data_IF_409203842567
#
_entry.id   IF_409203842567
#
_cell.length_a   1.000
_cell.length_b   1.000
_cell.length_c   1.000
_cell.angle_alpha   90.00
_cell.angle_beta   90.00
_cell.angle_gamma   90.00
#
_symmetry.space_group_name_H-M   'P 1'
#
loop_
_entity.id
_entity.type
_entity.pdbx_description
1 polymer ?
#
# COMPACT_ATOMS: atom_id res chain seq x y z
N UNK A 1 -13.10 -20.92 -8.21
CA UNK A 1 -11.77 -20.59 -7.57
C UNK A 1 -11.37 -20.03 -6.29
N UNK A 2 -10.94 -21.08 -5.18
CA UNK A 2 -11.02 -19.79 -3.91
C UNK A 2 -9.68 -19.19 -3.99
N UNK A 3 -9.95 -17.91 -3.46
CA UNK A 3 -8.45 -17.24 -2.87
C UNK A 3 -8.73 -17.00 -1.63
N UNK A 4 -7.63 -16.83 -0.59
CA UNK A 4 -7.92 -16.52 0.52
C UNK A 4 -7.81 -14.94 1.00
N UNK A 5 -8.83 -14.40 1.11
CA UNK A 5 -8.79 -12.86 1.18
C UNK A 5 -8.32 -12.61 2.73
N UNK A 6 -7.94 -11.35 3.31
CA UNK A 6 -7.27 -10.55 4.25
C UNK A 6 -8.70 -11.14 5.70
N UNK A 7 -9.88 -11.07 5.06
CA UNK A 7 -11.51 -11.33 6.04
C UNK A 7 -11.27 -12.57 6.51
N UNK A 8 -11.00 -13.72 5.83
CA UNK A 8 -10.94 -15.22 6.01
C UNK A 8 -9.84 -15.56 6.81
N UNK A 9 -8.56 -14.60 6.25
CA UNK A 9 -7.34 -14.79 7.14
C UNK A 9 -7.04 -14.39 8.39
N UNK A 10 -7.95 -13.19 8.82
CA UNK A 10 -8.05 -13.12 10.04
C UNK A 10 -9.24 -13.49 10.83
N UNK A 11 -9.96 -13.90 10.46
CA UNK A 11 -11.07 -14.90 11.00
C UNK A 11 -10.63 -16.66 11.47
N UNK A 12 -9.87 -16.52 10.60
CA UNK A 12 -9.01 -18.37 10.81
C UNK A 12 -8.37 -18.02 11.92
N UNK A 13 -7.26 -17.16 11.37
CA UNK A 13 -5.99 -16.80 12.65
C UNK A 13 -6.46 -16.13 13.99
N UNK A 14 -7.47 -15.16 14.00
CA UNK A 14 -7.76 -14.09 15.32
C UNK A 14 -9.11 -14.64 15.89
N UNK A 15 -9.40 -15.77 15.03
CA UNK A 15 -11.47 -15.96 15.33
C UNK A 15 -12.18 -14.75 14.96
N UNK A 16 -11.64 -13.65 14.34
CA UNK A 16 -12.41 -12.60 14.17
C UNK A 16 -11.81 -11.77 13.06
N UNK A 17 -12.66 -11.04 12.42
CA UNK A 17 -12.38 -10.10 11.88
C UNK A 17 -11.81 -8.81 12.56
N UNK A 18 -10.85 -8.26 11.64
CA UNK A 18 -10.00 -7.13 11.80
C UNK A 18 -10.26 -6.02 11.30
N UNK A 19 -9.96 -4.96 11.47
CA UNK A 19 -10.49 -3.64 11.02
C UNK A 19 -9.08 -2.71 10.76
N UNK A 20 -8.89 -2.08 9.93
CA UNK A 20 -7.90 -1.39 9.29
C UNK A 20 -7.55 0.37 10.02
N UNK A 21 -7.33 0.53 10.84
CA UNK A 21 -7.14 1.92 10.86
C UNK A 21 -5.91 2.97 10.14
N UNK A 22 -6.24 3.20 9.34
CA UNK A 22 -5.21 3.91 8.60
C UNK A 22 -4.29 5.27 8.58
N UNK A 23 -3.15 5.34 9.26
CA UNK A 23 -2.43 6.57 10.11
C UNK A 23 -1.18 6.76 9.68
N UNK A 24 -1.29 8.25 10.31
CA UNK A 24 0.08 9.02 9.41
C UNK A 24 1.14 8.39 10.05
N UNK A 25 2.66 7.97 9.71
CA UNK A 25 3.57 7.56 9.94
C UNK A 25 4.26 8.62 10.68
N UNK A 26 4.39 10.18 10.27
CA UNK A 26 4.97 11.10 10.50
C UNK A 26 6.27 11.48 9.58
N UNK A 27 6.52 10.16 8.85
CA UNK A 27 7.74 10.02 7.95
C UNK A 27 7.46 10.88 6.98
N UNK A 28 8.47 11.18 5.58
CA UNK A 28 8.54 11.26 4.46
C UNK A 28 9.10 10.18 3.58
N UNK A 29 9.49 10.58 2.28
CA UNK A 29 9.48 9.67 1.31
C UNK A 29 11.18 9.77 1.05
N UNK A 30 12.28 9.38 0.72
CA UNK A 30 13.39 9.89 -0.36
C UNK A 30 13.58 10.37 -1.55
N UNK A 31 11.98 9.97 -2.68
CA UNK A 31 11.63 10.30 -3.67
C UNK A 31 11.20 12.36 -3.50
N UNK A 32 10.79 12.47 -1.98
CA UNK A 32 10.23 13.89 -1.77
C UNK A 32 11.10 14.96 -1.37
N UNK A 33 12.31 14.18 -0.38
CA UNK A 33 12.89 14.83 0.73
C UNK A 33 14.40 15.65 0.07
N UNK A 34 14.26 15.04 -1.28
CA UNK A 34 15.72 16.04 -1.85
C UNK A 34 16.75 14.54 -1.85
N UNK A 35 16.13 13.54 -1.03
CA UNK A 35 17.53 12.16 -1.23
C UNK A 35 17.78 11.47 -2.48
N UNK A 36 16.72 11.18 -3.03
CA UNK A 36 16.43 10.32 -4.49
C UNK A 36 16.37 11.42 -5.48
N UNK A 37 14.90 11.93 -5.16
CA UNK A 37 14.25 13.13 -5.77
C UNK A 37 13.58 13.74 -4.95
N UNK A 38 12.66 14.92 -5.63
CA UNK A 38 11.69 16.03 -4.92
C UNK A 38 10.50 16.03 -5.48
N UNK A 39 10.00 15.20 -6.26
CA UNK A 39 8.85 15.38 -6.98
C UNK A 39 7.66 13.86 -6.75
N UNK A 40 8.42 13.18 -5.97
CA UNK A 40 8.06 11.73 -5.87
C UNK A 40 7.45 10.93 -6.84
N UNK A 41 6.97 9.78 -7.32
CA UNK A 41 6.76 9.13 -8.04
C UNK A 41 5.63 9.61 -9.04
N UNK A 42 5.62 9.24 -10.09
CA UNK A 42 4.66 9.98 -11.42
C UNK A 42 3.02 10.04 -10.92
N UNK A 43 2.75 8.49 -10.24
CA UNK A 43 1.28 8.67 -9.62
C UNK A 43 0.79 9.25 -8.41
N UNK A 44 1.67 9.44 -7.29
CA UNK A 44 2.01 9.75 -6.06
C UNK A 44 1.57 10.79 -6.15
N UNK A 45 0.15 11.24 -5.40
CA UNK A 45 -0.49 12.76 -4.66
C UNK A 45 0.56 13.63 -3.73
N UNK A 46 0.38 14.46 -3.26
CA UNK A 46 0.87 14.91 -2.20
C UNK A 46 0.70 14.77 -0.74
N UNK A 47 -0.49 13.76 -0.50
CA UNK A 47 -0.60 12.68 0.51
C UNK A 47 0.13 11.97 0.55
N UNK A 48 1.13 11.98 -0.35
CA UNK A 48 2.19 10.17 -0.23
C UNK A 48 1.23 9.03 0.32
N UNK A 49 0.62 8.63 -1.03
CA UNK A 49 -0.37 7.17 -0.21
C UNK A 49 -1.52 7.58 0.40
N UNK A 50 -1.46 8.56 1.37
CA UNK A 50 -1.73 8.72 2.64
C UNK A 50 -3.01 9.91 2.72
N UNK A 51 -4.00 9.84 1.56
CA UNK A 51 -4.97 10.47 1.54
C UNK A 51 -5.94 10.03 2.59
N UNK A 52 -6.12 9.10 2.68
CA UNK A 52 -7.11 8.41 3.59
C UNK A 52 -6.78 8.16 5.41
N UNK A 53 -5.34 8.20 5.29
CA UNK A 53 -4.84 8.56 6.69
C UNK A 53 -5.52 9.71 7.23
N UNK A 54 -5.59 9.64 9.04
CA UNK A 54 -5.80 10.45 9.65
C UNK A 54 -4.78 11.67 9.96
N UNK A 55 -5.07 12.78 9.68
CA UNK A 55 -4.36 13.90 9.56
C UNK A 55 -3.14 13.71 10.38
N UNK A 56 -1.91 14.69 10.71
CA UNK A 56 -0.78 14.63 11.34
C UNK A 56 -0.99 15.06 12.59
N UNK A 57 -1.49 14.16 13.74
CA UNK A 57 -1.74 14.73 14.74
C UNK A 57 -1.04 14.11 15.96
N UNK A 58 -1.01 13.91 16.97
CA UNK A 58 -0.73 13.39 17.96
C UNK A 58 -1.54 11.96 18.17
N UNK A 59 -0.74 10.73 18.49
CA UNK A 59 -0.94 9.06 17.86
C UNK A 59 -2.54 8.91 18.58
N UNK A 60 -2.96 9.68 19.77
CA UNK A 60 -4.51 9.11 20.32
C UNK A 60 -5.50 9.53 19.64
N UNK A 61 -4.93 11.38 18.69
CA UNK A 61 -6.09 11.99 17.78
C UNK A 61 -6.30 11.21 16.30
N UNK A 62 -4.89 11.31 16.11
CA UNK A 62 -5.20 10.01 15.10
C UNK A 62 -5.58 8.56 15.03
N UNK A 63 -6.16 7.99 16.16
CA UNK A 63 -6.75 6.84 16.55
C UNK A 63 -8.23 6.88 16.81
N UNK A 64 -8.22 7.93 17.35
CA UNK A 64 -9.40 8.25 17.52
C UNK A 64 -10.25 8.93 16.19
N UNK A 65 -9.63 9.69 15.50
CA UNK A 65 -10.60 9.97 14.02
C UNK A 65 -10.41 8.81 12.93
N UNK A 66 -9.42 7.64 13.17
CA UNK A 66 -9.55 6.72 12.08
C UNK A 66 -10.62 5.79 12.72
N UNK A 67 -10.54 5.58 13.96
CA UNK A 67 -12.14 4.44 14.68
C UNK A 67 -13.30 5.79 14.28
N UNK A 68 -13.69 6.88 14.19
CA UNK A 68 -14.52 7.30 13.98
C UNK A 68 -14.97 7.31 12.46
N UNK A 69 -13.81 7.18 11.53
CA UNK A 69 -14.26 6.94 9.83
C UNK A 69 -14.55 5.21 9.97
N UNK A 70 -14.80 4.36 11.03
CA UNK A 70 -14.82 2.90 10.70
C UNK A 70 -16.14 2.74 11.31
N UNK A 71 -16.66 3.39 12.11
CA UNK A 71 -17.31 3.63 13.99
C UNK A 71 -18.20 2.80 12.78
N UNK A 72 -19.11 2.50 12.00
CA UNK A 72 -20.22 2.12 10.91
C UNK A 72 -19.97 0.72 10.40
N UNK A 73 -19.04 0.22 10.56
CA UNK A 73 -18.51 -0.67 10.06
C UNK A 73 -18.16 -1.81 11.73
N UNK A 74 -17.81 -1.18 12.44
CA UNK A 74 -17.51 -1.96 13.86
C UNK A 74 -18.93 -2.22 14.37
N UNK A 75 -19.66 -3.15 14.53
CA UNK A 75 -21.26 -4.05 15.37
C UNK A 75 -21.07 -3.39 16.90
N UNK A 76 -22.10 -2.67 17.15
CA UNK A 76 -22.71 -1.94 18.43
C UNK A 76 -22.42 -2.97 19.50
N UNK A 77 -21.62 -2.58 20.43
CA UNK A 77 -21.68 -2.94 21.31
C UNK A 77 -20.65 -4.28 21.67
N UNK A 78 -19.61 -4.73 20.37
CA UNK A 78 -18.72 -5.01 20.49
C UNK A 78 -17.19 -4.42 21.47
N UNK A 79 -16.37 -5.17 21.89
CA UNK A 79 -15.41 -4.50 22.59
C UNK A 79 -14.03 -4.74 21.70
N UNK A 80 -13.60 -3.25 21.96
CA UNK A 80 -12.37 -2.62 20.92
C UNK A 80 -10.85 -3.57 20.94
N UNK A 81 -11.08 -4.43 22.35
CA UNK A 81 -9.75 -5.06 22.17
C UNK A 81 -9.52 -6.15 21.19
N UNK A 82 -8.29 -5.71 20.65
CA UNK A 82 -7.51 -6.67 19.68
C UNK A 82 -8.30 -6.68 18.88
N UNK A 83 -9.15 -5.29 17.97
CA UNK A 83 -9.86 -5.39 16.78
C UNK A 83 -9.52 -4.59 15.68
N UNK A 84 -8.29 -3.71 15.61
CA UNK A 84 -7.32 -2.96 15.00
C UNK A 84 -6.20 -3.61 14.40
N UNK A 85 -6.46 -3.52 12.78
CA UNK A 85 -4.92 -3.40 12.53
C UNK A 85 -4.52 -1.88 11.89
N UNK A 86 -3.62 -1.87 13.17
CA UNK A 86 -2.67 0.16 13.03
C UNK A 86 -1.92 -0.11 11.54
N UNK A 87 -2.56 0.38 10.62
CA UNK A 87 -2.05 0.47 9.27
C UNK A 87 -1.44 2.14 9.07
N UNK A 88 -0.01 2.02 9.29
CA UNK A 88 0.83 3.02 8.93
C UNK A 88 0.92 3.01 7.20
N UNK A 89 0.51 3.98 6.45
CA UNK A 89 0.15 3.97 5.44
C UNK A 89 0.54 5.30 4.89
N UNK A 90 0.91 6.72 5.70
CA UNK A 90 1.03 8.16 4.38
C UNK A 90 2.88 7.68 4.06
N UNK A 91 3.51 7.64 2.90
CA UNK A 91 4.49 7.88 2.77
C UNK A 91 5.58 6.73 2.75
N UNK A 92 6.65 6.62 3.24
CA UNK A 92 7.80 5.46 3.77
C UNK A 92 7.75 5.41 4.95
N UNK A 93 7.08 4.52 5.91
CA UNK A 93 6.88 4.31 7.18
C UNK A 93 8.21 3.42 8.06
N UNK A 94 9.11 3.15 7.19
CA UNK A 94 10.95 2.75 7.64
C UNK A 94 11.71 4.03 7.42
N UNK A 95 11.22 5.45 6.87
CA UNK A 95 11.97 6.16 6.51
C UNK A 95 12.03 7.77 7.35
N UNK A 96 12.56 7.60 8.27
CA UNK A 96 12.86 9.15 9.19
C UNK A 96 13.06 10.55 8.48
N UNK A 97 13.35 10.56 7.37
CA UNK A 97 13.91 11.57 6.29
C UNK A 97 15.53 11.39 6.04
N UNK A 98 15.76 12.39 4.94
CA UNK A 98 17.77 12.12 4.95
C UNK A 98 18.63 12.77 6.14
N UNK A 99 17.72 12.96 7.37
CA UNK A 99 18.78 13.55 7.94
C UNK A 99 17.86 13.26 9.28
N UNK A 100 17.51 11.65 9.36
CA UNK A 100 16.41 11.19 10.15
C UNK A 100 17.27 10.57 11.60
N UNK A 101 18.55 10.57 11.51
CA UNK A 101 19.53 10.08 12.36
C UNK A 101 20.25 10.96 13.23
N UNK A 102 20.49 12.21 12.51
CA UNK A 102 20.92 12.97 13.21
C UNK A 102 19.63 13.60 14.85
N UNK A 103 20.46 14.14 15.67
CA UNK A 103 19.90 14.14 16.90
C UNK A 103 19.71 15.81 16.92
N UNK A 104 18.53 16.37 17.40
CA UNK A 104 18.10 17.93 18.21
C UNK A 104 18.66 18.11 19.07
N UNK A 105 18.63 19.26 19.18
CA UNK A 105 19.00 19.82 20.73
C UNK A 105 18.89 19.05 22.13
N UNK A 106 17.81 18.60 21.73
CA UNK A 106 17.26 17.83 23.22
C UNK A 106 17.89 16.69 22.89
N UNK A 107 18.77 15.82 22.06
CA UNK A 107 19.40 14.70 21.88
C UNK A 107 18.63 13.82 21.44
N UNK A 108 17.39 14.27 20.71
CA UNK A 108 16.19 13.09 19.73
C UNK A 108 16.47 13.07 18.61
N UNK A 109 16.43 12.26 17.77
CA UNK A 109 16.10 12.17 16.27
C UNK A 109 14.90 11.46 15.86
N UNK A 110 14.68 11.88 14.65
CA UNK A 110 13.51 11.85 13.97
C UNK A 110 13.42 9.93 14.09
N UNK A 111 14.11 9.51 13.87
CA UNK A 111 14.38 7.83 13.92
C UNK A 111 13.79 7.81 15.30
N UNK A 112 14.59 8.11 16.73
CA UNK A 112 13.70 7.87 18.01
C UNK A 112 12.42 8.17 17.57
N UNK A 113 11.73 9.62 17.76
CA UNK A 113 10.53 9.76 17.25
C UNK A 113 9.74 8.62 16.59
N UNK A 114 9.57 7.85 15.57
CA UNK A 114 9.24 7.33 15.34
C UNK A 114 9.23 5.69 15.60
N UNK A 115 10.07 5.35 15.97
CA UNK A 115 10.61 4.04 17.15
C UNK A 115 9.47 4.60 18.42
N UNK A 116 9.55 5.65 18.65
CA UNK A 116 8.48 5.99 20.16
C UNK A 116 6.83 5.81 19.51
N UNK A 117 6.63 6.20 18.06
CA UNK A 117 5.36 6.18 18.15
C UNK A 117 4.95 4.71 17.95
N UNK A 118 5.73 3.59 17.37
CA UNK A 118 5.79 2.48 16.85
C UNK A 118 5.09 1.01 18.13
N UNK A 119 6.08 1.76 19.12
CA UNK A 119 6.06 1.06 20.47
C UNK A 119 5.12 1.76 20.80
N UNK A 120 4.62 2.90 21.02
CA UNK A 120 3.15 3.46 21.14
C UNK A 120 2.03 2.80 20.94
N UNK A 121 1.91 2.46 19.51
CA UNK A 121 1.18 1.58 18.99
C UNK A 121 1.07 0.09 19.40
N UNK A 122 2.42 -1.04 19.31
CA UNK A 122 2.19 -2.00 19.44
C UNK A 122 1.70 -2.57 20.94
N UNK A 123 1.53 -1.13 22.16
CA UNK A 123 1.55 -1.57 23.37
C UNK A 123 -0.04 -1.50 23.55
N UNK A 124 -1.09 -0.59 22.50
CA UNK A 124 -2.03 -0.21 22.61
C UNK A 124 -3.16 -1.83 22.57
N UNK A 125 -4.00 -1.99 23.76
CA UNK A 125 -4.97 -3.37 23.65
C UNK A 125 -5.89 -3.17 22.76
N UNK A 126 -6.11 -2.43 21.89
CA UNK A 126 -6.83 -2.74 20.99
C UNK A 126 -6.36 -2.76 19.89
N UNK A 127 -4.96 -2.53 19.64
CA UNK A 127 -4.29 -3.16 18.27
C UNK A 127 -4.02 -4.59 18.26
N UNK A 128 -4.67 -5.16 17.75
CA UNK A 128 -4.43 -6.54 17.35
C UNK A 128 -2.92 -7.39 16.13
N UNK A 129 -2.74 -5.98 15.33
CA UNK A 129 -1.40 -6.43 13.96
C UNK A 129 -1.05 -4.71 13.60
N UNK A 130 0.16 -4.50 13.60
CA UNK A 130 0.79 -3.40 13.24
C UNK A 130 1.00 -3.32 11.67
N UNK A 131 0.77 -2.94 10.77
CA UNK A 131 0.83 -3.08 9.20
C UNK A 131 1.45 -2.12 9.03
N UNK A 132 2.93 -1.96 8.47
CA UNK A 132 3.97 -0.58 7.74
C UNK A 132 4.09 -0.75 6.56
N UNK A 133 3.61 0.35 5.75
CA UNK A 133 3.82 0.70 4.49
C UNK A 133 5.20 1.16 4.48
N UNK A 134 6.05 1.19 3.52
CA UNK A 134 7.33 1.46 3.24
C UNK A 134 8.03 0.96 2.04
N UNK A 135 9.02 1.68 1.31
CA UNK A 135 9.93 1.23 0.14
C UNK A 135 10.94 -0.16 0.73
N UNK A 136 11.43 -1.03 -0.19
CA UNK A 136 12.20 -1.77 -0.53
C UNK A 136 13.54 -1.40 0.16
N UNK A 137 13.92 -0.16 -0.18
CA UNK A 137 15.09 0.66 -0.11
C UNK A 137 15.75 1.67 1.15
N UNK A 138 14.29 1.27 1.79
CA UNK A 138 14.28 1.94 3.18
C UNK A 138 14.38 1.02 4.15
N UNK A 139 14.43 -0.67 3.98
CA UNK A 139 14.86 -1.14 5.12
C UNK A 139 16.50 -1.32 5.36
N UNK A 140 17.27 -0.47 6.15
CA UNK A 140 18.38 -0.23 6.87
C UNK A 140 18.28 -1.11 7.89
N UNK A 141 19.60 -1.81 8.43
CA UNK A 141 20.03 -2.44 9.58
C UNK A 141 19.12 -1.86 10.92
N UNK A 142 18.79 -0.91 10.92
CA UNK A 142 18.30 -0.35 12.04
C UNK A 142 16.59 -0.20 11.98
N UNK A 143 16.21 -0.12 11.03
CA UNK A 143 14.72 -0.34 10.54
C UNK A 143 14.27 -2.01 10.90
N UNK A 144 15.28 -2.76 10.24
CA UNK A 144 15.13 -4.05 10.47
C UNK A 144 15.27 -4.39 11.87
N UNK A 145 16.17 -3.92 12.36
CA UNK A 145 16.08 -4.31 14.18
C UNK A 145 14.82 -3.40 15.05
N UNK A 146 14.13 -2.35 14.70
CA UNK A 146 13.03 -2.08 15.18
C UNK A 146 11.99 -2.98 14.50
N UNK A 147 11.57 -3.19 13.12
CA UNK A 147 11.13 -4.18 12.99
C UNK A 147 10.98 -5.69 13.77
N UNK A 148 11.96 -5.72 14.35
CA UNK A 148 12.24 -6.53 14.98
C UNK A 148 12.07 -7.08 16.47
N UNK A 149 11.96 -5.93 17.40
CA UNK A 149 11.88 -4.75 18.40
C UNK A 149 10.09 -4.91 18.42
N UNK A 150 9.56 -4.50 17.53
CA UNK A 150 7.97 -4.14 17.58
C UNK A 150 7.10 -5.79 17.72
N UNK A 151 7.92 -6.62 16.60
CA UNK A 151 7.70 -8.02 16.32
C UNK A 151 7.40 -8.91 17.85
N UNK A 152 8.63 -8.86 18.82
CA UNK A 152 8.10 -9.31 19.61
C UNK A 152 7.40 -8.90 20.78
N UNK A 153 6.72 -7.89 20.21
CA UNK A 153 4.97 -7.37 21.37
C UNK A 153 4.25 -7.95 20.61
N UNK A 154 3.72 -7.78 19.46
CA UNK A 154 3.27 -7.95 18.38
C UNK A 154 2.63 -8.53 17.41
N UNK A 155 2.11 -9.09 16.35
CA UNK A 155 2.88 -9.17 14.62
C UNK A 155 2.83 -8.06 14.01
N UNK A 156 3.55 -8.15 13.32
CA UNK A 156 3.91 -7.05 12.50
C UNK A 156 3.70 -7.44 11.04
N UNK A 157 3.47 -7.13 10.27
CA UNK A 157 3.53 -6.75 9.02
C UNK A 157 3.77 -5.71 8.13
N UNK A 158 5.07 -5.93 6.90
CA UNK A 158 5.26 -5.07 6.25
C UNK A 158 4.47 -4.65 4.95
N UNK A 159 4.10 -3.86 4.35
CA UNK A 159 4.23 -3.69 3.62
C UNK A 159 4.76 -2.95 1.97
N UNK A 160 5.18 -3.45 0.75
CA UNK A 160 6.34 -3.07 0.54
C UNK A 160 5.66 -2.92 -0.89
N UNK A 161 6.13 -1.63 -1.51
CA UNK A 161 5.70 -1.51 -2.63
C UNK A 161 6.78 -1.82 -3.96
N UNK A 162 6.14 -2.80 -4.71
CA UNK A 162 7.09 -3.41 -6.15
C UNK A 162 6.33 -2.33 -7.23
N UNK A 163 5.08 -2.22 -7.34
CA UNK A 163 3.97 -1.60 -8.11
C UNK A 163 4.23 -2.19 -9.74
N UNK A 164 5.09 -2.36 -9.91
CA UNK A 164 5.43 -3.26 -11.13
C UNK A 164 7.30 -4.10 -11.25
N UNK A 165 7.25 -5.22 -12.18
CA UNK A 165 8.43 -6.07 -12.04
C UNK A 165 8.97 -5.40 -13.37
N UNK A 166 8.31 -4.61 -14.42
CA UNK A 166 9.02 -4.51 -15.39
C UNK A 166 10.34 -3.03 -15.13
N UNK A 167 11.02 -2.93 -15.21
CA UNK A 167 12.07 -2.05 -15.09
C UNK A 167 12.04 -0.73 -15.54
N UNK A 168 11.52 -0.68 -16.82
CA UNK A 168 11.50 0.35 -17.67
C UNK A 168 9.88 0.97 -17.27
N UNK A 169 9.28 -0.04 -16.95
CA UNK A 169 7.88 1.01 -16.38
C UNK A 169 8.25 1.35 -14.89
N UNK A 170 9.09 0.40 -14.16
CA UNK A 170 9.49 1.08 -12.65
C UNK A 170 10.31 2.50 -13.11
N UNK A 171 11.45 2.30 -13.87
CA UNK A 171 11.79 3.77 -13.62
C UNK A 171 11.28 5.07 -14.33
N UNK A 172 10.02 4.89 -15.16
CA UNK A 172 9.40 5.89 -15.90
C UNK A 172 8.47 6.47 -14.59
N UNK A 173 8.18 5.31 -13.93
CA UNK A 173 7.46 5.90 -13.12
C UNK A 173 8.29 6.53 -11.69
N UNK A 174 9.52 6.71 -12.12
CA UNK A 174 10.24 6.90 -11.09
C UNK A 174 10.35 6.46 -9.66
N UNK A 175 10.25 4.80 -10.00
CA UNK A 175 10.23 4.05 -8.46
C UNK A 175 11.43 4.54 -8.02
N UNK A 176 12.79 4.49 -8.61
CA UNK A 176 14.11 4.80 -7.91
C UNK A 176 14.61 3.69 -7.09
N UNK A 177 14.26 2.33 -7.43
CA UNK A 177 14.81 1.31 -6.93
C UNK A 177 14.88 0.36 -8.18
N UNK A 178 15.67 -0.78 -8.00
CA UNK A 178 15.07 -1.94 -9.08
C UNK A 178 15.10 -3.19 -8.11
N UNK A 179 14.51 -4.24 -8.84
CA UNK A 179 14.16 -4.93 -8.21
C UNK A 179 14.81 -6.14 -7.48
N UNK A 180 15.97 -6.31 -7.85
CA UNK A 180 17.19 -6.87 -6.74
C UNK A 180 16.45 -6.31 -5.14
N UNK A 181 16.54 -4.78 -5.41
CA UNK A 181 16.20 -4.50 -3.92
C UNK A 181 14.87 -4.58 -3.29
N UNK A 182 14.01 -5.19 -4.26
CA UNK A 182 12.58 -5.78 -3.75
C UNK A 182 12.97 -7.19 -2.88
N UNK A 183 13.84 -7.80 -3.87
CA UNK A 183 13.96 -9.44 -3.65
C UNK A 183 14.90 -9.32 -2.34
N UNK A 184 15.66 -8.64 -1.96
CA UNK A 184 16.46 -8.56 -0.71
C UNK A 184 15.98 -8.28 0.17
N UNK A 185 15.06 -7.03 0.17
CA UNK A 185 14.24 -6.56 0.72
C UNK A 185 13.33 -8.04 1.60
N UNK A 186 12.57 -8.60 0.65
CA UNK A 186 11.37 -9.49 1.21
C UNK A 186 12.41 -10.67 2.29
N UNK A 187 13.60 -11.05 1.03
CA UNK A 187 14.43 -11.89 1.94
C UNK A 187 14.87 -11.78 3.52
N UNK A 188 15.15 -10.61 3.56
CA UNK A 188 15.30 -10.00 4.73
C UNK A 188 14.26 -10.02 5.73
N UNK A 189 13.01 -9.73 5.49
CA UNK A 189 11.77 -9.94 5.98
C UNK A 189 11.24 -11.20 6.45
N UNK A 190 11.24 -12.01 5.21
CA UNK A 190 10.84 -13.28 5.66
C UNK A 190 12.23 -14.10 6.68
N UNK A 191 13.44 -13.46 6.43
CA UNK A 191 14.60 -14.16 7.40
C UNK A 191 14.49 -14.01 8.80
N UNK A 192 13.19 -12.67 9.37
CA UNK A 192 12.70 -12.49 10.12
C UNK A 192 10.99 -12.63 10.94
N UNK A 193 10.96 -13.78 10.08
CA UNK A 193 9.58 -14.16 10.01
C UNK A 193 8.18 -12.84 9.89
N UNK A 194 8.96 -12.01 8.90
CA UNK A 194 7.50 -10.80 9.05
C UNK A 194 6.82 -10.55 7.41
N UNK A 195 5.13 -10.73 7.85
CA UNK A 195 4.82 -11.43 6.77
C UNK A 195 5.24 -9.85 5.73
N UNK A 196 5.60 -10.22 4.51
CA UNK A 196 5.57 -9.25 3.65
C UNK A 196 3.82 -9.11 2.65
N UNK A 197 3.42 -8.26 2.55
CA UNK A 197 2.23 -7.71 1.64
C UNK A 197 2.95 -7.10 0.20
N UNK A 198 2.56 -7.42 -1.06
CA UNK A 198 3.33 -6.94 -1.74
C UNK A 198 2.19 -5.60 -2.85
N UNK A 199 2.49 -4.49 -2.55
CA UNK A 199 1.49 -3.36 -3.80
C UNK A 199 1.91 -3.92 -4.82
N UNK A 200 1.27 -4.25 -5.78
CA UNK A 200 1.20 -4.17 -7.18
C UNK A 200 -0.10 -2.92 -8.00
N UNK A 201 0.35 -2.09 -8.76
CA UNK A 201 -0.37 -1.60 -9.59
C UNK A 201 -0.51 -2.07 -10.89
N UNK A 202 -1.90 -1.78 -10.91
CA UNK A 202 -2.10 -2.43 -12.32
C UNK A 202 -3.07 -1.32 -13.36
N UNK A 203 -2.46 -1.37 -14.51
CA UNK A 203 -2.67 -0.37 -15.58
C UNK A 203 -1.63 0.81 -15.48
N UNK A 204 -0.56 0.54 -15.21
CA UNK A 204 0.87 1.46 -15.53
C UNK A 204 0.99 1.79 -16.82
N UNK A 205 1.01 2.93 -17.47
CA UNK A 205 1.36 3.57 -18.57
C UNK A 205 2.45 2.66 -18.94
N UNK A 206 2.18 2.15 -20.17
CA UNK A 206 2.59 1.19 -21.13
C UNK A 206 2.89 -0.31 -21.00
N UNK A 207 2.05 -0.27 -19.96
CA UNK A 207 1.83 -2.18 -19.52
C UNK A 207 1.01 -2.75 -20.36
N UNK A 208 1.18 -4.15 -20.77
CA UNK A 208 0.17 -5.25 -21.16
C UNK A 208 -0.24 -5.83 -20.02
N UNK A 209 -1.42 -6.72 -20.53
CA UNK A 209 -1.90 -7.73 -19.66
C UNK A 209 -0.74 -8.86 -19.20
N UNK A 210 0.18 -8.97 -20.32
CA UNK A 210 0.90 -10.19 -20.07
C UNK A 210 2.15 -9.41 -18.54
N UNK A 211 2.46 -8.14 -18.89
CA UNK A 211 3.22 -7.46 -17.95
C UNK A 211 2.51 -7.45 -16.56
N UNK A 212 1.46 -7.01 -16.56
CA UNK A 212 1.01 -7.08 -15.07
C UNK A 212 0.53 -8.65 -14.78
N UNK A 213 0.79 -9.88 -15.46
CA UNK A 213 0.68 -10.49 -14.94
C UNK A 213 1.87 -11.42 -14.57
N UNK A 214 3.13 -10.82 -15.29
CA UNK A 214 4.54 -10.92 -14.89
C UNK A 214 4.78 -10.86 -13.58
N UNK A 215 4.28 -9.38 -13.23
CA UNK A 215 4.61 -8.59 -12.22
C UNK A 215 3.87 -9.53 -11.00
N UNK A 216 2.62 -9.63 -11.04
CA UNK A 216 2.46 -10.93 -10.25
C UNK A 216 2.64 -12.18 -9.54
N UNK A 217 3.44 -12.87 -11.14
CA UNK A 217 3.61 -13.97 -10.87
C UNK A 217 5.09 -14.10 -9.61
N UNK A 218 6.01 -12.82 -10.42
CA UNK A 218 7.18 -12.82 -10.00
C UNK A 218 7.22 -11.97 -8.27
N UNK A 219 5.90 -11.16 -7.86
CA UNK A 219 5.91 -10.83 -6.08
C UNK A 219 5.78 -12.19 -5.55
N UNK A 220 4.92 -13.07 -6.58
CA UNK A 220 4.91 -15.03 -5.38
C UNK A 220 5.98 -15.68 -5.96
N UNK A 221 6.79 -15.44 -6.81
CA UNK A 221 7.90 -15.91 -6.93
C UNK A 221 9.09 -15.55 -5.66
N UNK A 222 8.62 -14.31 -5.21
CA UNK A 222 10.40 -13.67 -4.46
C UNK A 222 9.26 -14.17 -2.97
N UNK A 223 7.81 -14.80 -2.73
CA UNK A 223 7.66 -15.22 -1.59
C UNK A 223 7.23 -14.18 -0.97
N UNK A 224 6.32 -13.46 -1.33
CA UNK A 224 5.58 -12.59 -0.79
C UNK A 224 4.71 -13.37 0.03
N UNK A 225 3.90 -13.09 1.48
CA UNK A 225 3.25 -13.52 2.13
C UNK A 225 1.97 -13.18 1.89
N UNK A 226 1.62 -11.56 1.20
CA UNK A 226 0.23 -10.92 0.55
C UNK A 226 0.32 -10.09 -0.12
N UNK A 227 -0.64 -9.94 -0.95
CA UNK A 227 -0.52 -9.09 -2.15
C UNK A 227 -2.02 -8.05 -1.72
N UNK A 228 -1.53 -7.05 -2.68
CA UNK A 228 -2.35 -5.92 -3.05
C UNK A 228 -2.48 -5.68 -4.78
N UNK A 229 -3.67 -6.01 -5.63
CA UNK A 229 -3.70 -5.28 -6.40
C UNK A 229 -4.74 -4.42 -6.56
N UNK A 230 -3.76 -3.14 -7.06
CA UNK A 230 -4.39 -1.56 -7.21
C UNK A 230 -4.69 -1.18 -8.67
N UNK A 231 -5.80 -0.73 -8.36
CA UNK A 231 -6.25 -0.05 -9.93
C UNK A 231 -5.44 0.85 -10.20
N UNK A 232 -4.57 1.60 -11.23
CA UNK A 232 -4.32 3.08 -11.31
C UNK A 232 -4.99 3.87 -11.32
N UNK A 233 -4.88 5.19 -10.23
CA UNK A 233 -5.47 6.29 -10.34
C UNK A 233 -4.76 7.34 -11.00
N UNK A 234 -5.28 7.82 -11.66
CA UNK A 234 -4.86 9.80 -11.72
C UNK A 234 -5.72 10.52 -11.41
N UNK A 235 -4.48 11.26 -10.16
CA UNK A 235 -4.90 11.90 -9.84
C UNK A 235 -4.52 13.48 -10.05
N UNK A 236 -5.32 14.18 -9.60
CA UNK A 236 -5.38 15.85 -9.69
C UNK A 236 -3.65 16.37 -8.89
N UNK A 237 -3.20 16.80 -9.43
CA UNK A 237 -1.93 17.49 -9.22
C UNK A 237 -0.92 16.60 -8.92
N UNK A 238 -0.75 15.65 -9.63
CA UNK A 238 0.12 15.05 -10.17
C UNK A 238 0.84 14.57 -11.56
N UNK A 239 2.26 14.17 -11.55
CA UNK A 239 2.47 14.50 -13.02
C UNK A 239 1.90 13.60 -14.16
N UNK A 240 1.51 12.30 -13.66
CA UNK A 240 0.98 11.49 -14.37
C UNK A 240 -0.67 12.31 -14.79
N UNK A 241 -1.41 12.88 -13.81
CA UNK A 241 -2.68 13.40 -13.89
C UNK A 241 -2.07 14.92 -14.86
N UNK A 242 -0.89 15.78 -14.85
CA UNK A 242 -0.57 16.38 -15.93
C UNK A 242 -0.66 15.79 -17.54
N UNK A 243 0.04 14.90 -17.43
CA UNK A 243 0.15 13.92 -18.87
C UNK A 243 -1.16 13.66 -18.95
N UNK A 244 -1.79 12.93 -18.08
CA UNK A 244 -3.49 12.78 -18.80
C UNK A 244 -3.98 13.54 -19.32
N UNK A 245 -4.21 14.87 -18.68
CA UNK A 245 -4.96 16.29 -19.33
C UNK A 245 -4.11 16.71 -20.56
N UNK A 246 -2.77 16.86 -20.65
CA UNK A 246 -2.44 16.71 -21.52
C UNK A 246 -2.73 15.59 -23.06
N UNK A 247 -2.71 14.82 -22.89
CA UNK A 247 -3.25 13.52 -23.94
C UNK A 247 -4.74 13.72 -24.00
N UNK A 248 -5.55 13.92 -23.28
CA UNK A 248 -6.94 14.53 -23.52
C UNK A 248 -7.08 15.65 -24.24
N UNK A 249 -6.60 16.76 -24.10
CA UNK A 249 -6.42 17.63 -25.02
C UNK A 249 -5.61 17.57 -26.59
N UNK A 250 -5.61 16.74 -26.53
CA UNK A 250 -4.63 16.24 -27.88
C UNK A 250 -3.39 16.83 -28.14
N UNK A 251 -2.55 17.12 -27.00
CA UNK A 251 -0.93 18.07 -26.77
C UNK A 251 -0.02 16.70 -25.76
N UNK A 252 -0.06 15.94 -26.25
CA UNK A 252 0.69 15.09 -24.91
C UNK A 252 1.96 15.65 -24.84
N UNK A 253 2.69 15.36 -23.69
CA UNK A 253 3.81 15.90 -23.07
C UNK A 253 5.13 15.20 -23.64
N UNK A 254 5.98 15.94 -24.24
CA UNK A 254 7.23 15.00 -24.68
C UNK A 254 7.46 13.74 -23.63
N UNK A 255 7.78 12.80 -23.90
CA UNK A 255 8.53 11.53 -23.71
C UNK A 255 7.27 10.80 -22.29
N UNK A 256 5.89 11.79 -22.30
CA UNK A 256 4.67 11.21 -21.80
C UNK A 256 4.21 9.54 -22.73
N UNK A 257 4.23 8.48 -21.78
CA UNK A 257 3.58 7.40 -22.46
C UNK A 257 2.38 7.58 -22.75
N UNK A 258 1.37 6.42 -23.14
CA UNK A 258 0.11 6.89 -23.88
C UNK A 258 -0.27 6.49 -22.40
N UNK A 259 -1.51 6.94 -21.87
CA UNK A 259 -2.22 6.35 -20.50
C UNK A 259 -3.17 5.63 -21.26
N UNK A 260 -3.79 4.84 -21.04
CA UNK A 260 -4.96 3.62 -21.30
C UNK A 260 -5.71 3.57 -19.96
N UNK A 261 -7.00 4.65 -19.98
CA UNK A 261 -8.03 3.89 -19.15
C UNK A 261 -8.68 2.60 -18.90
N UNK A 262 -8.71 1.77 -18.27
CA UNK A 262 -9.73 0.43 -18.49
C UNK A 262 -11.10 0.64 -17.84
N UNK A 263 -11.51 0.38 -18.71
CA UNK A 263 -13.36 0.36 -18.31
C UNK A 263 -13.29 -0.84 -17.03
N UNK A 264 -14.26 -0.64 -16.77
CA UNK A 264 -14.83 -1.70 -15.35
C UNK A 264 -14.68 -3.23 -15.84
N UNK A 265 -15.18 -3.60 -17.10
CA UNK A 265 -15.19 -4.92 -17.48
C UNK A 265 -14.08 -5.21 -17.65
N UNK A 266 -13.44 -4.58 -18.03
CA UNK A 266 -11.67 -5.15 -18.66
C UNK A 266 -10.90 -5.31 -17.71
N UNK A 267 -11.05 -4.40 -16.48
CA UNK A 267 -10.23 -4.07 -15.14
C UNK A 267 -10.75 -5.81 -13.91
N UNK A 268 -12.15 -6.02 -14.36
CA UNK A 268 -12.89 -7.28 -14.06
C UNK A 268 -12.49 -8.54 -14.97
N UNK A 269 -12.26 -8.46 -16.07
CA UNK A 269 -11.91 -9.35 -16.64
C UNK A 269 -9.90 -9.59 -16.12
N UNK A 270 -9.25 -8.59 -16.05
CA UNK A 270 -7.76 -8.75 -16.16
C UNK A 270 -7.59 -9.03 -14.53
N UNK A 271 -8.67 -8.80 -13.69
CA UNK A 271 -8.52 -9.76 -11.97
C UNK A 271 -8.48 -10.84 -12.08
N UNK A 272 -10.23 -11.16 -13.22
CA UNK A 272 -10.43 -12.72 -12.98
C UNK A 272 -9.03 -13.94 -14.05
N UNK A 273 -7.95 -13.08 -14.50
CA UNK A 273 -7.24 -13.41 -15.22
C UNK A 273 -5.80 -13.67 -13.80
N UNK A 274 -5.94 -12.79 -13.60
CA UNK A 274 -4.69 -12.53 -12.66
C UNK A 274 -5.02 -13.40 -10.99
N UNK A 275 -6.21 -13.60 -10.83
CA UNK A 275 -6.60 -14.19 -9.33
C UNK A 275 -6.12 -15.59 -9.72
N UNK A 276 -6.52 -16.48 -10.43
CA UNK A 276 -5.47 -18.07 -10.69
C UNK A 276 -3.97 -18.18 -10.61
N UNK A 277 -3.00 -17.32 -10.51
CA UNK A 277 -1.74 -16.64 -10.84
C UNK A 277 -1.25 -16.67 -9.05
N UNK A 278 -2.19 -16.45 -8.41
CA UNK A 278 -1.63 -16.43 -6.30
C UNK A 278 -2.47 -17.75 -6.01
N UNK A 279 -1.09 -18.00 -5.51
CA UNK A 279 -1.24 -19.30 -4.72
C UNK A 279 -2.44 -19.23 -3.61
N UNK A 280 -3.01 -20.27 -2.77
CA UNK A 280 -4.20 -19.86 -1.64
C UNK A 280 -2.99 -19.67 -0.08
N UNK A 281 -2.33 -20.14 -0.07
CA UNK A 281 -1.38 -19.18 0.59
C UNK A 281 -0.99 -18.24 0.81
N UNK A 282 -1.05 -17.23 -0.44
CA UNK A 282 -0.91 -15.74 -0.23
C UNK A 282 -2.37 -15.05 -0.12
N UNK A 283 -1.99 -14.04 0.98
CA UNK A 283 -3.41 -13.51 1.45
C UNK A 283 -3.74 -12.43 0.47
N UNK A 284 -4.80 -12.42 -0.33
CA UNK A 284 -5.26 -10.96 -0.59
C UNK A 284 -5.76 -10.51 0.07
N UNK A 285 -4.77 -8.90 0.50
CA UNK A 285 -5.06 -7.71 0.95
C UNK A 285 -6.37 -6.77 0.51
N UNK A 286 -6.18 -6.74 -0.94
CA UNK A 286 -7.23 -5.95 -1.89
C UNK A 286 -7.45 -6.29 -2.95
N UNK A 287 -8.80 -6.06 -4.04
CA UNK A 287 -8.48 -6.39 -5.01
C UNK A 287 -9.05 -5.30 -6.64
N UNK A 288 -8.76 -4.42 -5.46
CA UNK A 288 -8.93 -2.70 -6.27
C UNK A 288 -8.66 -1.72 -5.18
N UNK A 289 -7.97 -0.45 -5.69
CA UNK A 289 -7.80 0.75 -5.33
C UNK A 289 -9.37 1.50 -4.65
N UNK A 290 -9.08 2.56 -3.81
CA UNK A 290 -9.58 3.61 -3.58
C UNK A 290 -8.98 5.31 -4.19
N UNK A 291 -9.69 5.66 -5.27
CA UNK A 291 -8.65 7.40 -5.14
C UNK A 291 -9.74 8.05 -4.52
N UNK A 292 -8.46 9.10 -4.01
CA UNK A 292 -9.91 9.98 -3.28
C UNK A 292 -10.39 11.02 -4.50
N UNK A 293 -11.59 11.16 -4.12
CA UNK A 293 -12.59 11.25 -5.03
C UNK A 293 -12.63 13.16 -5.68
N UNK A 294 -11.94 13.68 -4.46
CA UNK A 294 -11.63 14.70 -4.64
C UNK A 294 -10.53 15.50 -5.90
N UNK A 295 -9.73 14.20 -6.02
CA UNK A 295 -8.50 14.73 -7.12
C UNK A 295 -8.54 13.55 -8.18
N UNK A 296 -10.00 12.62 -8.14
CA UNK A 296 -9.66 11.51 -9.24
C UNK A 296 -10.22 11.92 -10.78
N UNK A 297 -9.30 12.62 -11.33
CA UNK A 297 -9.64 12.63 -12.56
C UNK A 297 -10.28 11.39 -13.86
N UNK A 298 -8.95 9.66 -13.19
CA UNK A 298 -9.99 8.54 -13.81
C UNK A 298 -8.94 7.26 -13.19
N UNK A 299 -10.06 6.69 -13.50
CA UNK A 299 -10.98 6.34 -14.11
C UNK A 299 -12.39 6.41 -13.15
N UNK A 300 -13.04 7.20 -13.28
CA UNK A 300 -14.37 7.70 -12.74
C UNK A 300 -15.36 6.66 -11.72
N UNK A 301 -15.31 6.04 -12.51
CA UNK A 301 -16.42 4.16 -12.23
C UNK A 301 -15.81 4.00 -10.94
N UNK A 302 -14.42 4.08 -10.60
CA UNK A 302 -13.97 3.71 -9.50
C UNK A 302 -14.28 4.56 -8.26
N UNK A 303 -15.22 5.40 -8.40
CA UNK A 303 -15.41 6.50 -7.00
C UNK A 303 -16.98 5.82 -6.79
N UNK A 304 -17.36 4.80 -6.84
CA UNK A 304 -18.81 3.79 -6.60
C UNK A 304 -17.98 2.45 -6.36
N UNK A 305 -17.83 2.74 -5.34
CA UNK A 305 -17.06 1.54 -4.83
C UNK A 305 -18.23 0.10 -4.45
N UNK A 306 -19.14 0.36 -4.32
CA UNK A 306 -20.14 -0.53 -4.08
C UNK A 306 -20.72 -1.28 -5.14
N UNK A 307 -20.65 -0.53 -6.46
CA UNK A 307 -20.85 -0.60 -7.56
C UNK A 307 -19.77 -1.89 -8.22
N UNK A 308 -18.44 -1.61 -8.08
CA UNK A 308 -17.21 -1.80 -8.24
C UNK A 308 -16.42 -4.01 -7.24
N UNK A 309 -16.99 -3.24 -6.22
CA UNK A 309 -16.99 -4.46 -5.46
C UNK A 309 -18.13 -5.61 -6.19
N UNK A 310 -19.23 -5.19 -6.13
CA UNK A 310 -20.44 -6.23 -6.38
C UNK A 310 -19.82 -6.82 -7.85
N UNK A 311 -19.57 -5.89 -9.16
CA UNK A 311 -19.27 -6.31 -10.51
C UNK A 311 -17.96 -7.46 -10.58
N UNK A 312 -17.25 -6.83 -9.31
CA UNK A 312 -15.97 -8.12 -9.23
C UNK A 312 -16.62 -9.45 -8.59
N UNK A 313 -17.03 -9.52 -7.97
CA UNK A 313 -17.58 -10.41 -6.93
C UNK A 313 -18.49 -11.28 -7.46
N UNK A 314 -19.12 -10.31 -8.72
CA UNK A 314 -20.03 -11.25 -9.31
C UNK A 314 -19.42 -12.60 -10.70
N UNK A 315 -18.24 -11.66 -10.70
CA UNK A 315 -17.11 -12.42 -12.05
C UNK A 315 -16.55 -13.64 -11.61
N UNK A 316 -16.04 -13.14 -10.25
CA UNK A 316 -14.96 -13.96 -9.54
C UNK A 316 -15.85 -15.25 -9.40
N UNK A 317 -17.27 -14.80 -8.64
CA UNK A 317 -18.42 -16.40 -8.33
C UNK A 317 -18.14 -17.09 -9.60
N UNK A 318 -18.60 -16.47 -10.28
CA UNK A 318 -19.12 -17.02 -12.29
C UNK A 318 -17.67 -17.81 -12.71
N UNK A 319 -16.65 -17.59 -12.14
CA UNK A 319 -15.37 -18.74 -12.41
C UNK A 319 -15.03 -19.64 -11.60
N UNK A 320 -16.47 -19.71 -10.43
CA UNK A 320 -16.14 -21.28 -9.90
C UNK A 320 -16.99 -22.40 -10.11
N UNK A 321 -17.86 -21.73 -11.46
CA UNK A 321 -18.68 -22.67 -12.09
C UNK A 321 -17.43 -23.48 -13.34
#
# INVERSE_FOLDING_TARGET
MEYTSLSDYCKETFGEKLYKLSLDSGCTCPNRDGLLDTRGCLFCSAGGSGDFAAARNPLDRQLEEAKRRIRNKFPEGDSEEGRYIAYVQSFTGTYPGKDGFVKDANGVSSFDRMRKRYLALVQRPEVRVLSIATRPDCLGPEALDLLKELRAIKPVWVELGLQTSNEETAEYSRRCYRNEVYEQAVQNLNALDIPVITHVILGLPGETKEDMATTVRYAVDCGTWGIKLQLLHVLEGTDLGEQYKAQEAGTPLPGARPIRIMTLDEYTDLLCALLPLIPRDVVIHRITGDGPKRLLLAPLWSGDKKRVLNTINKAIRELKV
#
